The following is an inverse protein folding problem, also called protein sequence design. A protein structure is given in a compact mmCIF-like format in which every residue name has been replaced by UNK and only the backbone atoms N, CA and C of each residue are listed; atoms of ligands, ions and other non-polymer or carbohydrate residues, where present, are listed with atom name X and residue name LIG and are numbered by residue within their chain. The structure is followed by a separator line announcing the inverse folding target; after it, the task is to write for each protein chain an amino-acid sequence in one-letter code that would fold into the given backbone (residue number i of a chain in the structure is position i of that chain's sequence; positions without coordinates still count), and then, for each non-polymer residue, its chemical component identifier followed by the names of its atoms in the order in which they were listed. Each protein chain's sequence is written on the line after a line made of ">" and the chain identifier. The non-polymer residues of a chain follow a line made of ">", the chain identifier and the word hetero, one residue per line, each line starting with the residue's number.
data_IF_747040562307
#
_entry.id   IF_747040562307
#
_cell.length_a   1.000
_cell.length_b   1.000
_cell.length_c   1.000
_cell.angle_alpha   90.00
_cell.angle_beta   90.00
_cell.angle_gamma   90.00
#
_symmetry.space_group_name_H-M   'P 1'
#
loop_
_entity.id
_entity.type
_entity.pdbx_description
1 polymer ?
#
# COMPACT_ATOMS: atom_id res chain seq x y z
N UNK A 1 -24.96 0.18 18.55
CA UNK A 1 -25.25 -0.58 17.46
C UNK A 1 -24.98 -0.47 15.88
N UNK A 2 -24.96 1.19 15.73
CA UNK A 2 -24.76 1.53 14.40
C UNK A 2 -23.39 1.28 14.03
N UNK A 3 -22.36 1.90 15.24
CA UNK A 3 -20.82 1.82 14.37
C UNK A 3 -20.95 0.16 14.63
N UNK A 4 -21.36 -0.66 14.82
CA UNK A 4 -20.58 -1.91 14.71
C UNK A 4 -21.07 -2.63 13.49
N UNK A 5 -22.11 -2.21 12.49
CA UNK A 5 -22.73 -2.81 11.55
C UNK A 5 -21.64 -2.25 10.12
N UNK A 6 -21.22 -0.64 10.71
CA UNK A 6 -20.23 0.22 9.67
C UNK A 6 -18.95 -0.96 9.68
N UNK A 7 -18.64 -0.64 10.76
CA UNK A 7 -17.07 -1.65 11.21
C UNK A 7 -16.92 -3.01 10.45
N UNK A 8 -18.47 -3.82 10.70
CA UNK A 8 -18.45 -4.95 10.45
C UNK A 8 -18.58 -5.25 8.59
N UNK A 9 -19.07 -4.51 8.06
CA UNK A 9 -19.58 -4.37 6.57
C UNK A 9 -17.98 -3.98 6.01
N UNK A 10 -17.08 -3.04 6.31
CA UNK A 10 -15.74 -2.39 6.19
C UNK A 10 -14.80 -3.94 6.30
N UNK A 11 -15.16 -4.53 7.30
CA UNK A 11 -13.91 -5.46 7.45
C UNK A 11 -14.00 -6.75 6.33
N UNK A 12 -15.72 -7.10 5.98
CA UNK A 12 -15.91 -7.58 5.16
C UNK A 12 -15.76 -7.53 3.24
N UNK A 13 -15.18 -6.09 3.11
CA UNK A 13 -15.16 -5.52 2.22
C UNK A 13 -13.60 -5.47 1.64
N UNK A 14 -12.59 -5.34 3.04
CA UNK A 14 -11.19 -5.80 2.88
C UNK A 14 -11.32 -7.20 2.36
N UNK A 15 -11.70 -7.82 2.85
CA UNK A 15 -11.65 -9.78 2.93
C UNK A 15 -11.56 -9.98 1.43
N UNK A 16 -12.18 -9.23 0.38
CA UNK A 16 -12.75 -9.57 -0.72
C UNK A 16 -11.79 -8.87 -2.21
N UNK A 17 -10.86 -8.18 -1.46
CA UNK A 17 -10.39 -7.11 -1.90
C UNK A 17 -8.68 -7.80 -2.88
N UNK A 18 -8.81 -8.08 -4.09
CA UNK A 18 -7.64 -7.93 -5.05
C UNK A 18 -7.12 -7.39 -4.81
N UNK A 19 -5.50 -7.94 -5.80
CA UNK A 19 -4.39 -6.94 -5.62
C UNK A 19 -4.45 -6.34 -6.48
N UNK A 20 -5.31 -5.04 -5.40
CA UNK A 20 -5.63 -3.25 -5.99
C UNK A 20 -4.04 -2.68 -6.76
N UNK A 21 -3.80 -2.70 -8.02
CA UNK A 21 -2.88 -1.22 -8.21
C UNK A 21 -2.11 -0.29 -7.21
N UNK A 22 -1.20 -0.14 -6.69
CA UNK A 22 -1.12 0.91 -6.42
C UNK A 22 -1.49 2.73 -6.68
N UNK A 23 -2.41 2.68 -7.44
CA UNK A 23 -3.51 3.71 -8.18
C UNK A 23 -4.60 3.55 -7.36
N UNK A 24 -5.20 2.43 -7.22
CA UNK A 24 -6.40 1.96 -6.95
C UNK A 24 -6.30 2.33 -5.17
N UNK A 25 -5.55 1.82 -5.06
CA UNK A 25 -5.16 1.43 -3.50
C UNK A 25 -4.92 3.19 -2.61
N UNK A 26 -4.36 3.59 -3.64
CA UNK A 26 -3.96 5.39 -3.24
C UNK A 26 -5.40 5.91 -3.65
N UNK A 27 -5.92 6.03 -4.43
CA UNK A 27 -7.20 6.58 -4.71
C UNK A 27 -8.54 6.08 -4.07
N UNK A 28 -8.51 4.69 -3.48
CA UNK A 28 -9.53 4.02 -2.45
C UNK A 28 -9.12 4.81 -1.06
N UNK A 29 -7.79 4.89 -0.69
CA UNK A 29 -7.37 5.20 0.82
C UNK A 29 -8.28 6.53 0.78
N UNK A 30 -7.11 7.27 -0.40
CA UNK A 30 -7.71 8.82 -0.30
C UNK A 30 -9.21 9.30 -0.29
N UNK A 31 -10.13 8.48 -1.32
CA UNK A 31 -11.76 8.34 -1.34
C UNK A 31 -12.19 8.32 0.01
N UNK A 32 -11.28 7.10 0.58
CA UNK A 32 -12.64 6.31 1.86
C UNK A 32 -12.07 7.41 3.02
N UNK A 33 -10.60 7.78 3.32
CA UNK A 33 -9.86 8.83 4.51
C UNK A 33 -10.80 10.24 4.27
N UNK A 34 -10.61 10.43 2.70
CA UNK A 34 -11.64 11.72 2.75
C UNK A 34 -12.87 11.93 3.14
N UNK A 35 -13.53 11.17 2.53
CA UNK A 35 -15.13 11.14 3.02
C UNK A 35 -15.84 10.47 4.36
N UNK A 36 -14.54 9.73 5.00
CA UNK A 36 -14.49 9.48 6.56
C UNK A 36 -14.45 10.93 7.43
N UNK A 37 -13.18 11.45 6.82
CA UNK A 37 -12.59 13.03 7.62
C UNK A 37 -13.48 13.93 7.33
N UNK A 38 -14.11 13.99 5.91
CA UNK A 38 -15.44 15.12 5.46
C UNK A 38 -17.04 14.93 6.23
N UNK A 39 -17.07 13.67 6.48
CA UNK A 39 -18.33 13.40 6.88
C UNK A 39 -18.63 13.23 8.23
N UNK A 40 -17.41 13.49 9.08
CA UNK A 40 -17.20 13.32 10.37
C UNK A 40 -17.37 15.20 10.88
N UNK A 41 -16.43 16.41 9.78
CA UNK A 41 -16.32 17.86 9.96
C UNK A 41 -17.43 18.15 9.21
N UNK A 42 -18.12 17.46 8.08
CA UNK A 42 -19.39 18.20 7.50
C UNK A 42 -20.91 17.52 9.46
N UNK A 43 -20.47 16.52 10.10
CA UNK A 43 -21.74 16.45 10.83
C UNK A 43 -21.81 17.24 11.52
N UNK A 44 -20.54 18.00 12.04
CA UNK A 44 -20.37 19.47 13.33
C UNK A 44 -21.34 20.27 12.84
N UNK A 45 -21.35 20.87 11.51
CA UNK A 45 -22.46 21.74 10.56
C UNK A 45 -23.64 21.09 10.13
N UNK A 46 -24.08 20.13 10.65
CA UNK A 46 -25.64 19.69 10.14
C UNK A 46 -25.19 18.99 8.62
N UNK A 47 -24.42 18.93 7.79
CA UNK A 47 -24.40 18.48 6.82
C UNK A 47 -23.20 17.82 6.81
N UNK A 48 -23.61 15.94 7.59
CA UNK A 48 -22.59 14.85 7.01
C UNK A 48 -22.48 14.16 5.95
N UNK A 49 -23.55 14.13 5.03
CA UNK A 49 -23.37 13.70 3.63
C UNK A 49 -22.89 14.77 2.92
N UNK A 50 -23.03 15.75 2.63
CA UNK A 50 -22.50 17.10 1.97
C UNK A 50 -20.76 16.98 2.34
N UNK A 51 -20.54 16.77 3.38
CA UNK A 51 -18.70 16.83 3.73
C UNK A 51 -18.14 15.40 3.43
N UNK A 52 -18.91 14.83 3.78
CA UNK A 52 -18.18 13.39 2.79
C UNK A 52 -18.20 13.37 1.24
N UNK A 53 -19.05 13.44 1.13
CA UNK A 53 -19.24 13.86 -0.63
C UNK A 53 -18.05 14.78 -1.16
N UNK A 54 -17.92 15.91 -0.30
CA UNK A 54 -16.66 16.83 -1.18
C UNK A 54 -15.28 16.31 -0.59
N UNK A 55 -15.04 15.83 0.73
CA UNK A 55 -14.17 14.99 1.24
C UNK A 55 -13.60 14.02 0.29
N UNK A 56 -14.85 13.06 0.01
CA UNK A 56 -14.72 11.79 -0.63
C UNK A 56 -13.60 12.29 -2.44
N UNK A 57 -14.93 13.33 -2.94
CA UNK A 57 -14.34 13.69 -3.89
C UNK A 57 -12.75 14.32 -4.17
N UNK A 58 -13.06 15.25 -3.16
CA UNK A 58 -11.44 15.58 -3.12
C UNK A 58 -10.07 14.45 -2.59
N UNK A 59 -10.50 13.51 -1.79
CA UNK A 59 -9.49 12.81 -1.31
C UNK A 59 -9.18 11.55 -2.98
N UNK A 60 -10.17 11.13 -3.61
CA UNK A 60 -10.50 10.57 -4.61
C UNK A 60 -9.29 11.54 -5.49
N UNK A 61 -9.43 12.49 -6.31
CA UNK A 61 -8.52 13.41 -6.91
C UNK A 61 -7.45 13.26 -6.46
N UNK A 62 -7.06 13.68 -5.20
CA UNK A 62 -5.40 13.81 -4.58
C UNK A 62 -5.48 12.71 -4.10
N UNK A 63 -5.83 11.15 -4.34
CA UNK A 63 -5.40 10.42 -4.01
C UNK A 63 -5.14 9.55 -5.61
N UNK A 64 -5.76 9.89 -6.30
CA UNK A 64 -5.61 9.37 -8.02
C UNK A 64 -3.96 10.05 -8.16
N UNK A 65 -3.87 12.02 -8.12
CA UNK A 65 -2.74 12.13 -8.49
C UNK A 65 -1.48 11.27 -7.85
N UNK A 66 -1.39 11.50 -6.71
CA UNK A 66 -0.64 10.77 -5.78
C UNK A 66 -0.09 9.39 -5.94
N UNK A 67 -0.90 8.80 -6.40
CA UNK A 67 -0.95 7.17 -6.80
C UNK A 67 -0.16 6.84 -8.28
N UNK A 68 -0.30 8.00 -8.98
CA UNK A 68 0.57 8.33 -10.18
C UNK A 68 2.44 7.57 -10.00
N UNK A 69 2.57 9.30 -8.66
CA UNK A 69 3.93 8.83 -8.11
C UNK A 69 4.43 7.32 -7.42
N UNK A 70 3.27 6.93 -6.88
CA UNK A 70 3.42 5.39 -6.22
C UNK A 70 4.01 4.02 -6.80
N UNK A 71 2.72 4.47 -7.78
CA UNK A 71 3.30 3.04 -9.03
C UNK A 71 4.27 3.19 -9.78
N UNK A 72 5.17 4.72 -10.10
CA UNK A 72 6.34 4.73 -10.57
C UNK A 72 7.61 3.86 -9.66
N UNK A 73 7.26 4.11 -7.90
CA UNK A 73 8.59 4.06 -7.20
C UNK A 73 7.98 2.19 -7.12
N UNK A 74 6.51 2.08 -6.99
CA UNK A 74 6.05 0.68 -6.43
C UNK A 74 7.03 -0.67 -7.17
N UNK A 75 7.48 -0.51 -9.22
CA UNK A 75 7.97 -0.88 -10.27
C UNK A 75 9.41 -0.39 -10.43
N UNK A 76 10.06 0.69 -9.53
CA UNK A 76 11.26 0.83 -9.33
C UNK A 76 11.72 0.08 -8.36
N UNK A 77 11.10 0.00 -6.77
CA UNK A 77 11.40 -1.30 -5.77
C UNK A 77 11.44 -2.54 -6.38
N UNK A 78 10.08 -3.29 -7.11
CA UNK A 78 10.12 -4.38 -7.67
C UNK A 78 11.50 -4.95 -8.09
N UNK A 79 11.61 -3.67 -9.31
CA UNK A 79 12.65 -4.03 -9.99
C UNK A 79 14.37 -4.28 -9.02
N UNK A 80 14.30 -3.20 -8.36
CA UNK A 80 15.50 -3.40 -7.10
C UNK A 80 15.61 -5.11 -5.98
N UNK A 81 14.11 -5.47 -5.49
CA UNK A 81 14.26 -6.01 -5.01
C UNK A 81 15.23 -7.76 -5.94
N UNK A 82 14.17 -7.79 -7.03
CA UNK A 82 14.93 -8.98 -8.48
C UNK A 82 16.70 -8.77 -8.31
N UNK A 83 17.24 -7.62 -8.32
CA UNK A 83 18.50 -7.40 -8.70
C UNK A 83 18.91 -8.06 -7.14
N UNK A 84 18.60 -7.39 -5.95
CA UNK A 84 18.62 -7.56 -4.66
C UNK A 84 19.06 -9.30 -4.60
N UNK A 85 18.27 -10.03 -4.79
CA UNK A 85 17.61 -11.51 -4.95
C UNK A 85 18.88 -12.18 -5.86
N UNK A 86 19.23 -11.72 -6.81
CA UNK A 86 20.21 -12.07 -7.97
C UNK A 86 21.46 -11.99 -6.94
N UNK A 87 21.76 -10.73 -6.53
CA UNK A 87 23.01 -10.74 -6.23
C UNK A 87 23.20 -11.29 -5.14
N UNK A 88 22.34 -11.35 -4.10
CA UNK A 88 22.39 -12.41 -2.52
C UNK A 88 22.45 -14.30 -3.17
N UNK A 89 21.89 -14.54 -4.09
CA UNK A 89 22.17 -15.85 -4.77
C UNK A 89 23.80 -16.07 -4.79
N UNK A 90 24.51 -14.78 -5.46
CA UNK A 90 25.92 -15.08 -6.25
C UNK A 90 26.70 -14.68 -4.84
N UNK A 91 26.54 -14.07 -3.98
CA UNK A 91 26.73 -13.66 -2.41
C UNK A 91 27.27 -14.97 -2.26
N UNK A 92 26.01 -16.16 -1.94
CA UNK A 92 26.18 -17.22 -1.42
C UNK A 92 26.96 -18.33 -2.40
N UNK A 93 26.87 -18.05 -3.66
CA UNK A 93 27.93 -18.86 -4.20
C UNK A 93 29.46 -19.04 -4.21
N UNK A 94 29.77 -17.37 -3.93
CA UNK A 94 31.22 -16.83 -3.18
C UNK A 94 31.52 -17.15 -2.13
N UNK A 95 30.55 -17.10 -1.07
CA UNK A 95 30.92 -17.34 0.14
C UNK A 95 31.33 -18.85 0.59
N UNK A 96 30.20 -19.52 -0.47
CA UNK A 96 30.34 -21.37 -0.08
C UNK A 96 31.96 -21.84 -1.02
N UNK A 97 32.06 -20.75 -2.14
CA UNK A 97 33.45 -21.36 -3.11
C UNK A 97 34.81 -21.04 -1.43
N UNK A 98 34.68 -19.75 -1.09
CA UNK A 98 35.85 -19.67 -0.14
C UNK A 98 35.68 -20.60 1.13
N UNK A 99 34.68 -20.71 1.23
CA UNK A 99 34.56 -21.83 2.68
C UNK A 99 35.38 -22.85 2.00
N UNK A 100 35.07 -23.64 1.20
CA UNK A 100 35.64 -24.88 0.60
C UNK A 100 36.87 -24.70 0.60
N UNK A 101 37.43 -23.02 -0.21
CA UNK A 101 38.63 -23.20 -0.06
C UNK A 101 39.33 -22.79 1.09
N UNK A 102 38.94 -22.13 2.09
CA UNK A 102 39.55 -22.19 3.29
C UNK A 102 39.75 -23.70 4.45
N UNK A 103 38.71 -24.52 4.39
CA UNK A 103 38.53 -25.63 4.41
C UNK A 103 39.86 -26.67 3.93
N UNK A 104 40.18 -26.33 2.72
CA UNK A 104 41.21 -27.41 2.05
C UNK A 104 42.60 -26.55 1.87
N UNK A 105 42.67 -25.21 2.88
CA UNK A 105 43.48 -24.76 2.85
C UNK A 105 44.02 -24.62 4.79
N UNK A 106 42.84 -25.43 5.58
CA UNK A 106 43.10 -26.02 6.84
C UNK A 106 44.11 -27.04 6.81
N UNK A 107 44.11 -28.63 6.12
CA UNK A 107 44.17 -29.47 5.85
C UNK A 107 45.33 -29.54 5.33
#
# INVERSE_FOLDING_TARGET
>A
MKIFIVTSLALVMSACATPLTTREKAAGIGALGGAAAGGIVGSTVGHAGAGAAIGGALGLGAGALVGDQLQSQEEKQKEQERQLEQTEAELERQRREIERLKIEREY
#
